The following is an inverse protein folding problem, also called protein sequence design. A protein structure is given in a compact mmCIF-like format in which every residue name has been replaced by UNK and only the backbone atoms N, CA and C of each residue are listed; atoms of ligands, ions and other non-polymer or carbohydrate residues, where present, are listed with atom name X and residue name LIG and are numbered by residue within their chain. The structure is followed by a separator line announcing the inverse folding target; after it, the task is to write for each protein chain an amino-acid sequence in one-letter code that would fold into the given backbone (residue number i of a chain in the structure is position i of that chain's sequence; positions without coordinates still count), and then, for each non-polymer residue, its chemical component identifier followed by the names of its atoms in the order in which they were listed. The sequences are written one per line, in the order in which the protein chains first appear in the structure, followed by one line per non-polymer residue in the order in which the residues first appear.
data_IF_218810272385
#
_entry.id   IF_218810272385
#
_cell.length_a   1.000
_cell.length_b   1.000
_cell.length_c   1.000
_cell.angle_alpha   90.00
_cell.angle_beta   90.00
_cell.angle_gamma   90.00
#
_symmetry.space_group_name_H-M   'P 1'
#
loop_
_entity.id
_entity.type
_entity.pdbx_description
1 polymer ?
#
# COMPACT_ATOMS: atom_id res chain seq x y z
N UNK A 1 -42.11 22.02 -68.10
CA UNK A 1 -42.71 22.62 -66.75
C UNK A 1 -43.90 21.97 -66.25
N UNK A 2 -43.63 21.95 -64.86
CA UNK A 2 -44.32 21.45 -63.81
C UNK A 2 -43.98 19.52 -63.94
N UNK A 3 -43.07 18.88 -62.77
CA UNK A 3 -42.86 18.75 -61.44
C UNK A 3 -43.11 17.50 -61.21
N UNK A 4 -42.24 16.70 -61.33
CA UNK A 4 -42.39 15.28 -60.83
C UNK A 4 -41.46 15.35 -59.95
N UNK A 5 -41.69 15.55 -58.34
CA UNK A 5 -40.96 15.39 -57.32
C UNK A 5 -40.77 14.03 -57.00
N UNK A 6 -39.60 13.22 -56.86
CA UNK A 6 -39.32 11.62 -56.81
C UNK A 6 -38.03 11.95 -55.62
N UNK A 7 -38.67 11.66 -54.54
CA UNK A 7 -38.36 10.70 -53.59
C UNK A 7 -37.08 10.55 -52.73
N UNK A 8 -36.38 10.90 -51.62
CA UNK A 8 -35.64 9.98 -50.88
C UNK A 8 -34.15 10.54 -50.61
N UNK A 9 -34.09 10.89 -49.38
CA UNK A 9 -33.19 10.96 -48.89
C UNK A 9 -33.46 9.94 -47.28
N UNK A 10 -33.50 8.54 -47.05
CA UNK A 10 -33.20 8.12 -46.18
C UNK A 10 -33.49 8.67 -44.69
N UNK A 11 -34.66 8.25 -44.15
CA UNK A 11 -35.00 8.22 -42.64
C UNK A 11 -33.62 8.05 -42.15
N UNK A 12 -33.21 9.17 -40.86
CA UNK A 12 -31.99 8.91 -40.31
C UNK A 12 -32.14 7.50 -39.14
N UNK A 13 -32.28 6.50 -38.95
CA UNK A 13 -32.52 5.76 -38.30
C UNK A 13 -32.14 6.22 -36.86
N UNK A 14 -33.22 5.94 -35.41
CA UNK A 14 -32.68 6.50 -34.37
C UNK A 14 -31.43 5.74 -33.90
N UNK A 15 -29.99 6.84 -33.79
CA UNK A 15 -29.30 6.17 -33.18
C UNK A 15 -29.56 6.01 -31.90
N UNK A 16 -29.02 4.13 -31.78
CA UNK A 16 -29.70 3.59 -30.36
C UNK A 16 -28.33 3.74 -29.66
N UNK A 17 -28.75 5.50 -28.64
CA UNK A 17 -27.60 5.96 -27.37
C UNK A 17 -27.63 4.56 -26.45
N UNK A 18 -26.40 4.14 -26.48
CA UNK A 18 -25.83 3.37 -24.95
C UNK A 18 -24.87 4.65 -24.26
N UNK A 19 -25.29 4.70 -23.22
CA UNK A 19 -24.18 5.57 -21.98
C UNK A 19 -23.38 4.56 -21.54
N UNK A 20 -22.18 4.26 -21.46
CA UNK A 20 -21.58 3.71 -20.64
C UNK A 20 -20.37 4.23 -19.84
N UNK A 21 -21.09 4.37 -18.44
CA UNK A 21 -19.84 4.88 -17.49
C UNK A 21 -19.05 3.94 -16.63
N UNK A 22 -17.67 3.49 -17.46
CA UNK A 22 -16.83 3.13 -16.76
C UNK A 22 -15.85 3.73 -15.71
N UNK A 23 -16.28 3.40 -14.43
CA UNK A 23 -15.14 3.91 -13.14
C UNK A 23 -14.26 2.60 -13.19
N UNK A 24 -12.97 2.90 -13.51
CA UNK A 24 -12.17 1.96 -12.88
C UNK A 24 -11.39 2.85 -11.66
N UNK A 25 -10.52 2.20 -10.89
CA UNK A 25 -9.59 2.59 -9.66
C UNK A 25 -8.54 1.58 -9.71
N UNK A 26 -7.48 1.89 -9.58
CA UNK A 26 -6.28 1.41 -9.47
C UNK A 26 -6.38 0.00 -8.21
N UNK A 27 -5.12 -0.96 -8.83
CA UNK A 27 -4.90 -2.09 -8.18
C UNK A 27 -4.29 -2.02 -6.82
N UNK A 28 -4.48 -2.10 -5.61
CA UNK A 28 -3.61 -1.70 -4.74
C UNK A 28 -2.96 -2.88 -4.04
N UNK A 29 -1.15 -3.05 -4.71
CA UNK A 29 -0.49 -3.88 -4.10
C UNK A 29 1.11 -2.99 -3.75
N UNK A 30 1.64 -3.46 -2.67
CA UNK A 30 1.26 -4.23 -1.99
C UNK A 30 0.39 -3.81 -0.53
N UNK A 31 -0.50 -4.53 0.26
CA UNK A 31 -1.73 -4.07 1.29
C UNK A 31 -0.71 -2.76 2.36
N UNK A 32 0.45 -3.47 2.84
CA UNK A 32 0.87 -2.46 3.98
C UNK A 32 1.83 -1.58 2.96
N UNK A 33 1.93 -0.54 3.37
CA UNK A 33 2.38 0.94 3.37
C UNK A 33 3.99 1.11 4.05
N UNK A 34 3.80 0.74 5.09
CA UNK A 34 5.25 0.81 6.15
C UNK A 34 6.08 -0.39 6.38
N UNK A 35 4.86 -0.74 7.83
CA UNK A 35 5.19 -1.85 8.85
C UNK A 35 4.22 -2.64 8.65
N UNK A 36 4.55 -4.39 9.02
CA UNK A 36 3.96 -5.02 9.62
C UNK A 36 4.29 -5.69 10.59
N UNK A 37 3.61 -5.89 11.23
CA UNK A 37 3.78 -7.01 12.67
C UNK A 37 3.42 -8.54 12.33
N UNK A 38 4.05 -9.77 13.00
CA UNK A 38 3.65 -10.80 12.07
C UNK A 38 3.72 -11.55 13.94
N UNK A 39 2.53 -11.66 14.68
CA UNK A 39 2.38 -13.05 15.73
C UNK A 39 2.63 -14.13 15.59
N UNK A 40 3.38 -14.80 16.65
CA UNK A 40 3.88 -16.03 16.64
C UNK A 40 2.85 -17.12 15.99
N UNK A 41 1.49 -16.85 16.56
CA UNK A 41 0.35 -17.60 15.61
C UNK A 41 0.02 -17.12 14.85
N UNK A 42 0.17 -16.21 13.83
CA UNK A 42 -0.46 -15.65 13.24
C UNK A 42 -0.92 -16.80 11.90
N UNK A 43 -1.80 -16.35 11.37
CA UNK A 43 -2.70 -17.00 10.00
C UNK A 43 -1.79 -17.39 9.52
N UNK A 44 -0.90 -16.54 9.31
CA UNK A 44 0.17 -16.30 7.65
C UNK A 44 1.71 -15.69 8.72
N UNK A 45 2.80 -16.84 8.60
CA UNK A 45 3.78 -16.76 9.12
C UNK A 45 4.66 -15.72 7.94
N UNK A 46 5.59 -15.67 9.01
CA UNK A 46 6.67 -14.37 8.06
C UNK A 46 7.43 -15.37 6.16
N UNK A 47 7.53 -16.18 6.41
CA UNK A 47 7.70 -16.51 4.81
C UNK A 47 6.88 -16.39 4.03
N UNK A 48 5.67 -16.50 4.46
CA UNK A 48 4.37 -16.84 3.28
C UNK A 48 4.10 -14.97 3.48
N UNK A 49 4.37 -13.82 3.93
CA UNK A 49 4.30 -12.85 4.08
C UNK A 49 5.22 -12.48 3.27
N UNK A 50 6.78 -13.05 3.22
CA UNK A 50 7.73 -12.62 2.38
C UNK A 50 7.59 -13.00 0.94
N UNK A 51 7.02 -14.36 0.67
CA UNK A 51 6.61 -14.48 -0.93
C UNK A 51 5.61 -13.53 -1.34
N UNK A 52 4.58 -13.27 -0.58
CA UNK A 52 3.51 -11.96 -0.72
C UNK A 52 4.33 -10.73 -1.27
N UNK A 53 5.89 -10.27 -0.57
CA UNK A 53 5.58 -8.68 -0.72
C UNK A 53 7.07 -8.83 -1.50
N UNK A 54 7.44 -9.98 -1.67
CA UNK A 54 8.56 -9.77 -2.88
C UNK A 54 7.55 -9.93 -4.51
N UNK A 55 6.76 -11.07 -4.02
CA UNK A 55 6.13 -11.09 -5.80
C UNK A 55 5.22 -9.75 -6.18
N UNK A 56 4.89 -8.88 -5.00
CA UNK A 56 4.68 -7.29 -5.86
C UNK A 56 5.71 -6.29 -5.15
N UNK A 57 6.28 -6.72 -5.03
CA UNK A 57 8.00 -5.40 -4.49
C UNK A 57 8.94 -5.78 -4.20
N UNK A 58 9.73 -6.95 -5.54
CA UNK A 58 10.86 -7.58 -5.02
C UNK A 58 12.05 -6.53 -4.40
N UNK A 59 12.41 -7.01 -3.18
CA UNK A 59 13.37 -6.42 -2.44
C UNK A 59 13.30 -4.69 -2.14
N UNK A 60 12.20 -4.30 -1.99
CA UNK A 60 12.17 -3.35 -1.26
C UNK A 60 11.42 -3.28 0.22
N UNK A 61 10.95 -4.98 1.05
CA UNK A 61 10.90 -5.06 2.35
C UNK A 61 12.16 -5.81 2.69
N UNK A 62 12.52 -5.86 4.38
CA UNK A 62 13.14 -7.07 4.70
C UNK A 62 12.24 -7.07 5.82
N UNK A 63 12.43 -8.70 5.90
CA UNK A 63 12.06 -9.07 7.30
C UNK A 63 13.17 -9.60 8.36
N UNK A 64 12.85 -9.15 9.76
CA UNK A 64 13.57 -9.11 10.68
C UNK A 64 12.77 -10.14 11.23
N UNK A 65 13.09 -10.64 12.25
CA UNK A 65 12.92 -11.93 13.10
C UNK A 65 13.56 -11.88 14.49
N UNK A 66 12.62 -11.44 15.49
CA UNK A 66 12.44 -10.73 16.64
C UNK A 66 12.14 -12.19 17.84
N UNK A 67 13.00 -11.60 18.76
CA UNK A 67 12.71 -12.10 20.27
C UNK A 67 11.68 -11.48 21.22
N UNK A 68 10.85 -11.25 20.93
CA UNK A 68 9.52 -10.76 21.48
C UNK A 68 8.52 -11.56 21.86
N UNK A 69 7.83 -11.53 23.05
CA UNK A 69 6.70 -12.09 24.10
C UNK A 69 5.23 -12.18 22.70
N UNK A 70 5.14 -11.36 22.41
CA UNK A 70 3.84 -11.22 20.87
C UNK A 70 4.13 -11.66 20.05
N UNK A 71 5.08 -10.93 18.74
CA UNK A 71 5.63 -11.38 17.80
C UNK A 71 6.21 -12.23 17.42
N UNK A 72 6.49 -12.91 16.27
CA UNK A 72 7.70 -13.59 15.61
C UNK A 72 8.25 -12.57 14.58
N UNK A 73 8.10 -11.53 13.81
CA UNK A 73 8.86 -11.15 13.11
C UNK A 73 8.39 -9.72 12.66
N UNK A 74 9.01 -8.80 12.14
CA UNK A 74 8.07 -7.59 11.53
C UNK A 74 8.82 -7.28 10.33
N UNK A 75 8.01 -7.33 9.42
CA UNK A 75 8.37 -6.74 8.02
C UNK A 75 8.05 -5.73 7.85
N UNK A 76 9.36 -4.57 6.88
CA UNK A 76 9.25 -3.36 7.16
C UNK A 76 10.09 -2.56 5.98
N UNK A 77 9.48 -1.75 5.24
CA UNK A 77 9.82 -1.35 4.13
C UNK A 77 11.59 -0.59 3.83
N UNK A 78 12.21 -1.28 3.17
CA UNK A 78 13.66 -0.56 3.19
C UNK A 78 13.46 0.99 3.08
N UNK A 79 12.55 1.97 3.01
CA UNK A 79 12.25 3.44 2.81
C UNK A 79 12.56 3.55 3.92
N UNK A 80 12.00 2.91 4.89
CA UNK A 80 11.96 3.78 6.64
C UNK A 80 13.43 3.50 7.52
N UNK A 81 14.16 2.16 6.70
CA UNK A 81 14.69 2.02 7.63
C UNK A 81 16.40 2.74 6.82
N UNK A 82 16.04 3.47 6.08
CA UNK A 82 17.25 4.35 5.90
C UNK A 82 16.80 5.96 6.17
N UNK A 83 15.51 6.15 6.95
CA UNK A 83 15.19 6.73 7.29
C UNK A 83 14.96 7.47 8.32
N UNK A 84 15.46 6.06 8.80
CA UNK A 84 15.39 6.23 11.11
C UNK A 84 16.05 4.76 10.92
N UNK A 85 17.29 4.74 11.89
CA UNK A 85 17.89 3.11 12.34
C UNK A 85 16.58 2.15 13.27
N UNK A 86 16.88 1.11 12.59
CA UNK A 86 15.91 -0.08 13.35
C UNK A 86 15.87 -0.02 14.64
N UNK A 87 17.00 0.12 15.05
CA UNK A 87 17.53 0.02 16.74
C UNK A 87 16.70 1.19 17.76
N UNK A 88 16.29 2.13 16.54
CA UNK A 88 15.05 2.85 17.44
C UNK A 88 14.13 3.06 17.19
N UNK A 89 13.82 2.73 15.69
CA UNK A 89 12.05 2.34 15.32
C UNK A 89 11.42 1.09 15.54
N UNK A 90 11.99 0.00 16.07
CA UNK A 90 11.37 -1.44 16.40
C UNK A 90 10.91 -1.54 18.38
N UNK A 91 11.64 -0.87 19.00
CA UNK A 91 10.77 -0.95 19.90
C UNK A 91 9.86 0.06 20.30
N UNK A 92 10.00 1.13 19.75
CA UNK A 92 8.75 2.07 20.36
C UNK A 92 7.66 1.35 19.04
N UNK A 93 7.62 0.64 17.55
CA UNK A 93 6.47 -0.03 17.00
C UNK A 93 5.93 -1.37 17.82
N UNK A 94 6.87 -2.21 18.46
CA UNK A 94 7.13 -3.31 19.32
C UNK A 94 5.80 -3.06 20.58
N UNK A 95 6.61 -2.19 21.48
CA UNK A 95 5.86 -1.90 22.46
C UNK A 95 4.36 -1.21 22.48
N UNK A 96 4.13 -0.56 21.20
CA UNK A 96 2.46 0.03 20.95
C UNK A 96 2.03 -0.88 20.43
N UNK A 97 2.67 -1.80 19.17
CA UNK A 97 1.63 -3.33 18.91
C UNK A 97 1.58 -3.71 20.00
N UNK A 98 2.10 -4.27 21.22
CA UNK A 98 1.84 -5.55 21.88
C UNK A 98 0.82 -4.89 22.98
N UNK A 99 0.44 -3.76 23.17
CA UNK A 99 -0.94 -3.16 24.05
C UNK A 99 -1.84 -3.34 23.25
N UNK A 100 -1.99 -3.80 21.65
CA UNK A 100 -2.90 -4.12 20.69
C UNK A 100 -3.59 -4.70 20.13
N UNK A 101 -2.40 -5.84 20.20
CA UNK A 101 -2.39 -7.04 19.44
C UNK A 101 -2.27 -8.30 20.38
N UNK A 102 -2.77 -9.21 19.90
CA UNK A 102 -2.10 -11.02 20.18
C UNK A 102 -1.23 -11.42 19.68
N UNK A 103 -0.68 -12.31 20.21
CA UNK A 103 0.27 -13.81 19.27
C UNK A 103 -0.90 -14.01 17.85
N UNK A 104 -1.93 -14.10 17.82
CA UNK A 104 -2.78 -14.37 16.68
C UNK A 104 -2.62 -13.37 15.30
N UNK A 105 -1.64 -12.09 15.81
CA UNK A 105 -2.64 -11.06 15.12
C UNK A 105 -1.60 -10.71 13.95
N UNK A 106 -1.99 -10.14 12.58
CA UNK A 106 -0.92 -9.61 11.58
C UNK A 106 -1.52 -8.07 11.51
N UNK A 107 -0.51 -7.25 12.01
CA UNK A 107 -0.66 -6.03 12.72
C UNK A 107 -0.07 -4.97 11.69
N UNK A 108 -1.02 -4.15 10.93
CA UNK A 108 -0.45 -3.41 9.98
C UNK A 108 -0.21 -2.12 10.55
N UNK A 109 1.20 -1.61 10.78
CA UNK A 109 1.05 -0.66 11.31
C UNK A 109 1.45 0.51 10.04
N UNK A 110 1.39 1.78 10.16
CA UNK A 110 1.31 2.81 8.92
C UNK A 110 2.51 4.07 9.82
N UNK A 111 3.15 4.74 9.27
CA UNK A 111 4.27 5.52 9.59
C UNK A 111 4.07 7.07 9.26
N UNK A 112 4.66 8.14 9.65
CA UNK A 112 4.26 9.46 9.23
C UNK A 112 5.34 9.80 10.28
N UNK A 113 6.72 9.80 9.31
CA UNK A 113 7.48 10.67 9.43
C UNK A 113 8.62 12.01 9.31
N UNK A 114 8.96 12.83 9.97
CA UNK A 114 8.92 14.01 9.45
C UNK A 114 10.83 14.25 10.08
N UNK A 115 10.86 15.14 9.09
CA UNK A 115 12.27 15.26 9.50
C UNK A 115 13.00 16.87 9.05
N UNK A 116 12.64 17.56 9.98
CA UNK A 116 13.09 19.37 10.92
C UNK A 116 14.37 19.25 10.79
N UNK A 117 15.27 20.62 9.49
CA UNK A 117 16.20 20.39 9.49
C UNK A 117 16.74 22.45 9.68
N UNK A 118 17.16 22.88 11.00
CA UNK A 118 17.28 23.72 11.23
C UNK A 118 18.95 24.19 11.05
N UNK A 119 19.37 24.43 10.38
CA UNK A 119 21.04 25.14 9.65
C UNK A 119 20.59 27.09 10.37
N UNK A 120 21.67 27.05 11.33
CA UNK A 120 22.35 28.47 11.12
C UNK A 120 23.21 28.70 10.25
N UNK A 121 23.60 29.61 9.26
CA UNK A 121 23.99 30.21 8.41
C UNK A 121 25.41 31.65 9.02
N UNK A 122 26.26 31.18 9.23
CA UNK A 122 27.48 32.06 9.13
C UNK A 122 27.50 33.13 8.20
N UNK A 123 27.26 34.37 8.54
CA UNK A 123 27.72 35.20 7.65
C UNK A 123 28.74 36.28 7.34
N UNK A 124 29.48 35.70 8.09
CA UNK A 124 31.03 36.58 8.43
C UNK A 124 31.83 36.59 6.66
#
# INVERSE_FOLDING_TARGET
MSDDSQFSSVLSEPVRKAELTIKLSEFEIPPMRDVLLVGKKAPIGPEAVRRMVDALSPEQYEIIRIDHSVFEAVVIKNSITKLMPKEKLLPIILEEGERMASENALLKVQLNIVIQVTRGVDLS
#
